data_IF_836273267089
#
_entry.id   IF_836273267089
#
_cell.length_a   1.000
_cell.length_b   1.000
_cell.length_c   1.000
_cell.angle_alpha   90.00
_cell.angle_beta   90.00
_cell.angle_gamma   90.00
#
_symmetry.space_group_name_H-M   'P 1'
#
loop_
_entity.id
_entity.type
_entity.pdbx_description
1 polymer ?
#
# COMPACT_ATOMS: atom_id res chain seq x y z
N UNK A 1 3.45 -13.21 21.86
CA UNK A 1 2.50 -12.49 20.29
C UNK A 1 3.29 -11.95 19.55
N UNK A 2 3.41 -12.80 17.78
CA UNK A 2 4.08 -11.86 16.62
C UNK A 2 3.00 -10.70 16.31
N UNK A 3 3.90 -9.40 16.00
CA UNK A 3 3.16 -8.46 14.90
C UNK A 3 1.85 -9.26 14.08
N UNK A 4 2.11 -9.97 13.42
CA UNK A 4 1.16 -10.74 12.57
C UNK A 4 0.33 -11.35 13.50
N UNK A 5 0.77 -12.22 14.06
CA UNK A 5 -0.56 -12.38 15.51
C UNK A 5 -1.20 -11.15 15.76
N UNK A 6 -1.19 -10.49 16.31
CA UNK A 6 -1.83 -8.58 16.42
C UNK A 6 -2.89 -8.41 15.26
N UNK A 7 -1.96 -8.64 14.09
CA UNK A 7 -3.03 -8.43 12.79
C UNK A 7 -4.08 -9.43 12.76
N UNK A 8 -3.82 -10.66 12.67
CA UNK A 8 -4.77 -11.55 12.87
C UNK A 8 -6.04 -11.16 14.13
N UNK A 9 -5.79 -11.54 14.84
CA UNK A 9 -6.61 -10.99 16.27
C UNK A 9 -7.46 -9.45 15.67
N UNK A 10 -6.83 -8.56 15.43
CA UNK A 10 -7.56 -7.29 14.50
C UNK A 10 -8.40 -7.62 13.71
N UNK A 11 -8.39 -8.33 12.44
CA UNK A 11 -8.84 -9.18 11.67
C UNK A 11 -10.12 -9.67 11.93
N UNK A 12 -10.29 -9.81 13.66
CA UNK A 12 -11.21 -10.96 13.93
C UNK A 12 -12.38 -9.60 14.49
N UNK A 13 -11.91 -8.82 14.87
CA UNK A 13 -12.69 -8.12 15.65
C UNK A 13 -13.72 -7.19 14.67
N UNK A 14 -15.25 -6.93 15.22
CA UNK A 14 -16.30 -6.26 14.84
C UNK A 14 -15.75 -5.03 14.87
N UNK A 15 -16.15 -4.37 13.99
CA UNK A 15 -15.95 -2.76 13.53
C UNK A 15 -15.70 -2.17 12.30
N UNK A 16 -14.98 -1.27 11.96
CA UNK A 16 -14.58 -0.54 11.31
C UNK A 16 -12.93 -1.22 10.60
N UNK A 17 -12.93 -1.36 9.24
CA UNK A 17 -11.65 -1.74 8.70
C UNK A 17 -10.09 -1.07 9.00
N UNK A 18 -10.44 0.08 10.03
CA UNK A 18 -9.42 1.06 10.35
C UNK A 18 -8.54 0.21 11.43
N UNK A 19 -9.00 -0.73 12.43
CA UNK A 19 -8.58 -1.71 13.50
C UNK A 19 -7.67 -1.99 13.06
N UNK A 20 -7.81 -2.86 11.99
CA UNK A 20 -6.92 -3.54 11.35
C UNK A 20 -5.84 -2.82 10.60
N UNK A 21 -6.31 -1.79 9.97
CA UNK A 21 -5.25 -1.15 9.20
C UNK A 21 -4.05 -0.52 10.27
N UNK A 22 -4.86 -0.50 11.52
CA UNK A 22 -3.46 0.47 11.99
C UNK A 22 -2.88 -0.82 13.05
N UNK A 23 -3.37 -2.11 13.10
CA UNK A 23 -2.99 -3.13 13.75
C UNK A 23 -1.48 -3.33 12.24
N UNK A 24 -1.93 -2.92 11.10
CA UNK A 24 -0.78 -3.78 9.89
C UNK A 24 -0.13 -2.56 10.36
N UNK A 25 -0.36 -1.56 10.31
CA UNK A 25 0.72 -0.07 10.17
C UNK A 25 1.86 -0.87 11.71
N UNK A 26 1.31 -0.50 12.44
CA UNK A 26 2.25 -1.25 14.00
C UNK A 26 3.16 -2.30 13.18
N UNK A 27 2.17 -2.94 13.01
CA UNK A 27 3.15 -4.03 12.81
C UNK A 27 4.65 -4.28 11.62
N UNK A 28 3.71 -3.74 10.51
CA UNK A 28 5.29 -3.73 9.43
C UNK A 28 5.87 -2.34 10.18
N UNK A 29 5.33 -1.59 10.63
CA UNK A 29 6.61 -0.87 11.38
C UNK A 29 7.97 -1.59 12.51
N UNK A 30 7.31 -2.54 12.97
CA UNK A 30 8.22 -3.07 13.76
C UNK A 30 8.77 -4.32 12.86
N UNK A 31 8.23 -4.78 11.76
CA UNK A 31 8.95 -5.43 11.02
C UNK A 31 9.75 -5.51 9.67
N UNK A 32 9.78 -4.20 9.10
CA UNK A 32 10.67 -3.50 8.29
C UNK A 32 10.89 -2.36 8.35
N UNK A 33 9.67 -1.34 8.85
CA UNK A 33 9.79 -0.18 9.41
C UNK A 33 9.67 0.77 8.16
N UNK A 34 9.04 2.14 8.19
CA UNK A 34 8.50 2.62 7.41
C UNK A 34 8.35 4.16 7.93
N UNK A 35 8.35 5.11 7.15
CA UNK A 35 8.05 6.40 7.43
C UNK A 35 6.49 7.12 7.06
N UNK A 36 6.26 6.37 5.43
CA UNK A 36 4.50 6.44 5.26
C UNK A 36 4.38 5.04 4.79
N UNK A 37 2.76 5.15 5.53
CA UNK A 37 2.33 4.26 4.95
C UNK A 37 0.83 3.85 4.57
N UNK A 38 0.52 3.45 3.31
CA UNK A 38 -0.83 3.95 2.75
C UNK A 38 -1.20 2.89 2.30
N UNK A 39 -2.37 2.77 1.61
CA UNK A 39 -3.24 1.72 1.04
C UNK A 39 -4.25 2.27 0.17
N UNK A 40 -4.11 1.89 -0.94
CA UNK A 40 -4.90 2.22 -2.14
C UNK A 40 -5.72 0.88 -2.49
N UNK A 41 -7.15 1.15 -3.11
CA UNK A 41 -7.71 0.15 -3.96
C UNK A 41 -7.85 0.72 -5.24
N UNK A 42 -8.17 -0.55 -6.04
CA UNK A 42 -8.05 0.11 -7.77
C UNK A 42 -10.19 -0.05 -7.32
N UNK A 43 -10.24 1.57 -8.08
CA UNK A 43 -11.81 1.25 -8.25
C UNK A 43 -12.80 0.41 -9.12
N UNK A 44 -13.74 0.40 -9.28
CA UNK A 44 -14.70 -0.63 -9.85
C UNK A 44 -14.48 -0.80 -11.25
N UNK A 45 -14.30 0.34 -11.72
CA UNK A 45 -14.08 0.72 -13.13
C UNK A 45 -12.86 0.47 -13.64
N UNK A 46 -11.69 0.36 -12.82
CA UNK A 46 -10.18 -0.10 -12.89
C UNK A 46 -9.62 0.53 -13.74
N UNK A 47 -9.87 2.11 -13.93
CA UNK A 47 -9.04 3.46 -14.44
C UNK A 47 -8.57 4.32 -13.35
N UNK A 48 -9.08 4.14 -11.79
CA UNK A 48 -8.67 5.00 -10.73
C UNK A 48 -8.27 4.22 -9.98
N UNK A 49 -7.65 5.20 -8.54
CA UNK A 49 -6.96 4.20 -7.40
C UNK A 49 -7.75 5.50 -6.29
N UNK A 50 -8.17 4.55 -4.91
CA UNK A 50 -8.24 5.90 -4.35
C UNK A 50 -7.62 5.45 -2.84
N UNK A 51 -7.09 5.91 -2.33
CA UNK A 51 -6.03 5.94 -1.03
C UNK A 51 -6.85 6.28 0.45
N UNK A 52 -7.58 4.90 0.78
CA UNK A 52 -8.13 4.22 1.76
C UNK A 52 -7.60 4.66 3.14
N UNK A 53 -5.94 4.21 3.10
CA UNK A 53 -5.82 4.83 4.75
C UNK A 53 -4.54 5.32 4.26
N UNK A 54 -3.87 6.01 5.58
CA UNK A 54 -2.23 6.56 5.49
C UNK A 54 -2.09 6.55 7.12
N UNK A 55 -0.98 6.53 7.02
CA UNK A 55 -0.33 7.08 8.91
C UNK A 55 0.03 8.47 8.63
N UNK A 56 -0.18 9.18 8.07
CA UNK A 56 -0.02 10.85 8.07
C UNK A 56 -0.87 11.38 7.36
N UNK A 57 -1.90 11.53 8.01
CA UNK A 57 -3.65 12.34 7.39
C UNK A 57 -3.11 13.57 7.09
N UNK A 58 -2.45 14.15 7.58
CA UNK A 58 -2.32 15.76 7.23
C UNK A 58 -1.51 15.75 5.80
N UNK A 59 -0.03 15.45 5.53
CA UNK A 59 0.55 15.75 4.99
C UNK A 59 0.30 14.57 3.43
N UNK A 60 -0.27 13.56 3.66
CA UNK A 60 -0.64 12.80 2.72
C UNK A 60 -1.86 12.03 2.91
N UNK A 61 -3.00 13.01 2.70
CA UNK A 61 -4.68 12.46 3.24
C UNK A 61 -5.45 11.56 2.61
N UNK A 62 -6.45 10.60 3.37
CA UNK A 62 -6.95 9.72 2.22
C UNK A 62 -7.93 10.90 1.62
N UNK A 63 -8.87 9.93 0.21
CA UNK A 63 -9.47 10.40 -0.17
C UNK A 63 -9.40 10.73 -1.65
N UNK A 64 -10.19 10.87 -2.43
CA UNK A 64 -10.10 11.59 -3.92
C UNK A 64 -9.24 10.13 -4.82
N UNK A 65 -9.78 10.17 -6.05
CA UNK A 65 -9.47 9.52 -7.10
C UNK A 65 -8.36 10.21 -7.72
N UNK A 66 -7.24 9.22 -8.11
CA UNK A 66 -6.54 9.28 -9.19
C UNK A 66 -6.41 8.32 -10.23
N UNK A 67 -6.25 8.86 -11.37
CA UNK A 67 -6.34 8.06 -12.35
C UNK A 67 -5.02 7.42 -12.66
N UNK A 68 -4.86 5.96 -13.12
CA UNK A 68 -3.94 5.11 -13.75
C UNK A 68 -3.77 5.40 -14.93
N UNK A 69 -2.99 5.75 -14.82
CA UNK A 69 -1.73 5.58 -16.42
C UNK A 69 -1.46 4.43 -16.51
N UNK A 70 -1.03 3.86 -18.26
CA UNK A 70 -0.46 3.30 -18.65
C UNK A 70 1.00 3.54 -18.62
N UNK A 71 1.95 3.16 -17.11
CA UNK A 71 3.20 3.73 -16.96
C UNK A 71 4.16 1.81 -16.90
N UNK A 72 5.33 1.95 -17.18
CA UNK A 72 6.15 1.00 -16.46
C UNK A 72 5.66 0.02 -14.96
N UNK A 73 5.48 1.40 -14.11
CA UNK A 73 5.04 0.55 -12.91
C UNK A 73 3.72 -0.03 -12.87
N UNK A 74 2.95 0.15 -13.49
CA UNK A 74 1.21 0.21 -13.59
C UNK A 74 1.54 -1.46 -14.17
N UNK A 75 1.93 -1.19 -15.26
CA UNK A 75 2.52 -2.89 -15.96
C UNK A 75 2.75 -4.20 -15.19
N UNK A 76 4.30 -3.27 -13.98
CA UNK A 76 4.45 -4.53 -13.23
C UNK A 76 3.36 -4.60 -12.04
N UNK A 77 3.17 -3.76 -11.46
CA UNK A 77 2.57 -3.70 -10.37
C UNK A 77 0.82 -4.22 -10.08
N UNK A 78 0.51 -3.57 -11.28
CA UNK A 78 -1.65 -3.94 -11.32
C UNK A 78 -1.51 -4.87 -12.27
N UNK A 79 -1.01 -4.78 -13.59
CA UNK A 79 -1.04 -6.01 -14.28
C UNK A 79 -0.21 -6.88 -14.12
N UNK A 80 0.99 -6.85 -13.76
CA UNK A 80 1.98 -7.71 -13.75
C UNK A 80 1.84 -8.90 -12.27
N UNK A 81 0.99 -8.34 -11.56
CA UNK A 81 0.98 -8.47 -9.91
C UNK A 81 2.46 -8.89 -9.36
N UNK A 82 3.07 -7.99 -9.52
CA UNK A 82 4.81 -7.94 -9.18
C UNK A 82 4.62 -6.72 -8.30
N UNK A 83 5.54 -7.28 -7.06
CA UNK A 83 6.09 -6.20 -6.31
C UNK A 83 6.78 -5.05 -6.69
N UNK A 84 6.81 -3.94 -6.41
CA UNK A 84 8.00 -2.71 -7.15
C UNK A 84 8.78 -2.42 -5.34
N UNK A 85 10.48 -2.35 -5.87
CA UNK A 85 11.26 -1.49 -4.89
C UNK A 85 11.65 -0.60 -5.48
N UNK A 86 11.67 0.70 -5.17
CA UNK A 86 12.39 1.85 -5.50
C UNK A 86 13.64 1.82 -4.19
N UNK A 87 14.47 2.46 -4.72
CA UNK A 87 15.77 2.54 -4.01
C UNK A 87 16.52 3.78 -3.49
N UNK A 88 16.05 4.94 -4.26
CA UNK A 88 16.32 6.30 -4.00
C UNK A 88 14.97 7.31 -4.86
N UNK A 89 15.86 8.54 -4.84
CA UNK A 89 14.44 9.17 -5.25
C UNK A 89 14.69 9.53 -6.79
N UNK A 90 15.36 8.97 -7.43
CA UNK A 90 15.23 8.80 -9.10
C UNK A 90 13.84 7.70 -9.15
N UNK A 91 14.06 6.88 -8.55
CA UNK A 91 13.08 5.33 -8.49
C UNK A 91 11.89 5.91 -7.77
N UNK A 92 12.02 7.04 -6.82
CA UNK A 92 10.36 7.67 -6.73
C UNK A 92 9.63 8.48 -8.01
N UNK A 93 10.87 9.84 -8.72
CA UNK A 93 10.44 10.39 -9.81
C UNK A 93 10.35 9.36 -10.81
N UNK A 94 10.38 8.13 -11.06
CA UNK A 94 10.33 7.21 -12.19
C UNK A 94 8.57 6.57 -11.94
N UNK A 95 8.57 6.73 -10.46
CA UNK A 95 7.02 5.56 -10.09
C UNK A 95 6.04 6.34 -10.14
N UNK A 96 6.25 8.14 -9.41
CA UNK A 96 4.94 8.04 -8.62
C UNK A 96 4.92 9.82 -9.44
N UNK A 97 3.95 10.57 -10.17
CA UNK A 97 3.71 11.79 -10.44
C UNK A 97 4.03 12.84 -9.31
N UNK A 98 3.70 12.34 -8.00
CA UNK A 98 3.34 13.59 -6.70
C UNK A 98 5.15 13.17 -6.17
N UNK A 99 6.00 12.54 -6.74
CA UNK A 99 7.31 12.79 -6.18
C UNK A 99 8.17 13.65 -5.22
N UNK A 100 8.06 15.22 -5.76
CA UNK A 100 8.76 16.20 -4.67
C UNK A 100 7.74 15.68 -3.40
N UNK A 101 6.02 15.84 -3.40
CA UNK A 101 6.18 15.96 -1.57
C UNK A 101 6.19 14.47 -0.78
N UNK A 102 6.45 13.21 -1.80
CA UNK A 102 6.78 12.22 -1.29
C UNK A 102 8.00 12.69 -0.48
N UNK A 103 8.99 13.14 -1.49
CA UNK A 103 10.81 13.35 -0.92
C UNK A 103 10.79 14.53 0.27
N UNK A 104 9.69 15.63 -0.25
CA UNK A 104 9.67 16.50 0.96
C UNK A 104 9.39 15.95 2.35
N UNK A 105 8.21 14.96 2.18
CA UNK A 105 7.98 14.12 3.32
C UNK A 105 9.25 12.86 4.34
N UNK A 106 10.56 13.10 3.60
CA UNK A 106 11.78 12.70 4.01
C UNK A 106 11.71 11.20 3.32
N UNK A 107 10.98 10.61 2.16
CA UNK A 107 10.62 9.53 1.99
C UNK A 107 11.69 9.15 0.21
N UNK A 108 12.64 8.52 0.31
CA UNK A 108 13.48 7.96 -1.21
C UNK A 108 13.49 7.07 -1.42
N UNK A 109 12.71 5.87 -0.62
CA UNK A 109 12.90 4.39 -1.31
C UNK A 109 11.34 4.16 -1.27
N UNK A 110 10.99 3.17 -1.42
CA UNK A 110 9.28 2.46 -1.78
C UNK A 110 9.06 1.46 -2.05
N UNK A 111 8.38 0.28 -0.96
CA UNK A 111 7.76 -0.82 -1.51
C UNK A 111 6.60 -1.05 -1.99
N UNK A 112 6.15 -1.39 -3.00
CA UNK A 112 4.55 -1.81 -3.12
C UNK A 112 4.20 -2.90 -3.56
N UNK A 113 3.43 -3.12 -2.72
CA UNK A 113 2.77 -4.58 -2.80
C UNK A 113 1.62 -4.93 -3.55
N UNK A 114 1.51 -5.59 -4.11
CA UNK A 114 0.00 -5.87 -4.87
C UNK A 114 -0.61 -6.60 -3.73
N UNK A 115 -2.14 -6.16 -3.56
CA UNK A 115 -3.27 -7.15 -2.88
C UNK A 115 -3.69 -7.92 -3.69
N UNK A 116 -3.93 -8.77 -3.93
CA UNK A 116 -3.96 -10.23 -4.75
C UNK A 116 -5.65 -11.13 -4.60
N UNK A 117 -6.01 -10.98 -5.40
CA UNK A 117 -7.56 -12.39 -5.20
C UNK A 117 -8.03 -12.58 -6.40
N UNK A 118 -7.79 -13.79 -6.27
CA UNK A 118 -8.24 -14.76 -7.49
C UNK A 118 -7.61 -14.29 -8.98
N UNK A 119 -6.28 -13.83 -8.95
CA UNK A 119 -5.46 -13.37 -10.08
C UNK A 119 -5.63 -12.05 -10.59
N UNK A 120 -7.02 -10.76 -9.52
CA UNK A 120 -7.17 -10.06 -10.06
C UNK A 120 -6.47 -8.97 -8.59
N UNK A 121 -5.30 -8.03 -8.90
CA UNK A 121 -4.79 -6.70 -8.18
C UNK A 121 -5.93 -6.44 -7.62
N UNK A 122 -6.62 -6.01 -5.85
CA UNK A 122 -7.66 -5.36 -6.14
C UNK A 122 -7.06 -3.98 -5.41
N UNK A 123 -5.65 -3.85 -5.29
CA UNK A 123 -5.07 -2.28 -4.58
C UNK A 123 -3.68 -2.60 -4.44
N UNK A 124 -3.22 -1.76 -3.78
CA UNK A 124 -1.40 -2.02 -3.40
C UNK A 124 -1.37 -1.30 -1.70
N UNK A 125 -0.77 -2.48 -1.05
CA UNK A 125 -0.03 -1.72 0.43
C UNK A 125 1.56 -1.13 0.18
N UNK A 126 1.62 0.07 0.45
CA UNK A 126 2.57 0.47 0.09
C UNK A 126 3.26 1.54 1.25
N UNK A 127 4.73 0.79 1.51
CA UNK A 127 5.91 1.46 2.62
C UNK A 127 7.10 2.57 2.11
N UNK A 128 7.16 3.42 2.41
CA UNK A 128 7.95 4.42 2.36
C UNK A 128 9.04 4.89 3.35
N UNK A 129 10.27 5.35 3.02
CA UNK A 129 11.13 5.44 3.95
C UNK A 129 12.48 6.39 3.27
N UNK A 130 13.55 6.54 3.95
CA UNK A 130 14.74 7.01 3.54
C UNK A 130 15.42 6.10 2.60
N UNK A 131 16.27 6.68 1.73
CA UNK A 131 17.12 6.11 0.73
C UNK A 131 17.64 4.41 0.87
N UNK A 132 17.41 3.90 0.32
CA UNK A 132 18.48 2.78 0.36
C UNK A 132 17.29 1.63 1.88
N UNK A 133 16.33 2.04 2.35
CA UNK A 133 15.76 1.11 2.94
C UNK A 133 15.27 0.18 2.85
N UNK A 134 14.46 -0.40 1.70
CA UNK A 134 14.02 -1.77 1.17
C UNK A 134 15.29 -2.24 0.41
N UNK A 135 14.37 -3.50 0.16
CA UNK A 135 15.16 -4.65 -0.72
C UNK A 135 14.54 -5.47 -1.06
N UNK A 136 14.50 -6.41 -2.46
CA UNK A 136 13.56 -7.49 -2.61
C UNK A 136 13.14 -8.35 -1.94
N UNK A 137 14.31 -8.66 -0.88
CA UNK A 137 13.89 -9.65 0.35
C UNK A 137 12.73 -9.31 1.24
N UNK A 138 12.59 -7.77 1.34
CA UNK A 138 11.06 -7.00 2.15
C UNK A 138 10.57 -7.64 1.49
N UNK A 139 10.17 -8.06 0.42
CA UNK A 139 9.01 -8.38 -0.16
C UNK A 139 8.29 -9.31 0.49
N UNK A 140 8.67 -11.01 0.65
CA UNK A 140 8.60 -11.68 1.67
C UNK A 140 7.68 -11.82 2.76
N UNK A 141 8.48 -10.74 3.25
CA UNK A 141 8.30 -10.31 4.70
C UNK A 141 6.81 -8.96 4.96
N UNK A 142 6.36 -8.92 3.92
CA UNK A 142 5.23 -7.83 3.82
C UNK A 142 4.20 -8.75 3.17
N UNK A 143 4.21 -9.67 2.23
CA UNK A 143 3.06 -10.16 1.69
C UNK A 143 2.34 -10.53 2.39
N UNK A 144 2.53 -11.40 3.76
CA UNK A 144 1.19 -12.20 4.51
C UNK A 144 0.55 -10.78 5.02
N UNK A 145 1.18 -9.40 4.90
CA UNK A 145 0.25 -8.57 5.86
C UNK A 145 -0.78 -8.27 4.74
N UNK A 146 -0.32 -8.13 3.71
CA UNK A 146 -1.51 -7.64 2.12
C UNK A 146 -2.22 -8.98 2.30
N UNK A 147 -2.10 -9.93 2.18
CA UNK A 147 -3.22 -11.56 1.89
C UNK A 147 -4.18 -10.99 3.78
N UNK A 148 -3.98 -10.25 4.66
CA UNK A 148 -5.16 -9.99 5.52
C UNK A 148 -5.80 -8.67 5.16
N UNK A 149 -5.34 -7.75 4.00
CA UNK A 149 -6.48 -6.85 3.19
C UNK A 149 -7.22 -7.16 2.52
N UNK A 150 -7.13 -8.40 1.67
CA UNK A 150 -8.01 -8.49 1.07
C UNK A 150 -9.79 -8.80 1.42
N UNK A 151 -9.80 -8.91 2.51
CA UNK A 151 -11.46 -8.62 2.73
C UNK A 151 -11.63 -7.08 2.44
N UNK A 152 -11.31 -6.31 3.26
CA UNK A 152 -11.40 -5.09 3.57
C UNK A 152 -11.10 -4.54 2.04
N UNK A 153 -10.45 -4.69 1.42
CA UNK A 153 -10.30 -4.55 -0.02
C UNK A 153 -11.43 -4.66 -1.31
N UNK A 154 -12.02 -6.12 -0.67
CA UNK A 154 -13.20 -5.81 -1.18
C UNK A 154 -14.18 -5.72 -0.82
N UNK A 155 -14.57 -5.39 0.39
CA UNK A 155 -15.35 -3.97 0.77
C UNK A 155 -15.55 -2.85 0.26
N UNK A 156 -14.09 -2.56 0.06
CA UNK A 156 -14.26 -0.90 -0.42
C UNK A 156 -14.26 -1.41 -1.46
N UNK A 157 -14.04 -1.77 -2.46
CA UNK A 157 -14.36 -1.86 -4.11
C UNK A 157 -16.21 -2.10 -4.39
N UNK A 158 -16.70 -2.81 -3.50
CA UNK A 158 -17.87 -3.17 -3.21
C UNK A 158 -18.74 -1.65 -2.83
N UNK A 159 -18.10 -1.31 -2.02
CA UNK A 159 -19.10 -0.27 -1.47
C UNK A 159 -18.40 1.79 -2.27
N UNK A 160 -17.88 1.25 -3.43
CA UNK A 160 -17.51 2.64 -3.99
C UNK A 160 -18.67 2.80 -5.02
N UNK A 161 -18.78 3.67 -5.42
CA UNK A 161 -19.83 3.92 -6.37
C UNK A 161 -19.49 3.84 -8.27
N UNK A 162 -18.87 3.92 -8.05
CA UNK A 162 -17.62 3.94 -9.40
C UNK A 162 -16.42 3.93 -9.44
#
# INVERSE_FOLDING_TARGET
MTPFDACLAALKQPGPPEHLFAAVNRALAETVGHKLFTLLYVAPNGKRVKRMYTNMPKEYPVGGYKEITDSPWHRQVIQGRKAWVGYDAKDIAWAFFDHELIVALGCESAVNVPVVYAGRVLGTLNLLDVADHYKESDVARIEPFAALLVGPFLEAIAGDPG
#
